data_IF_537984469720
#
_entry.id   IF_537984469720
#
_cell.length_a   1.000
_cell.length_b   1.000
_cell.length_c   1.000
_cell.angle_alpha   90.00
_cell.angle_beta   90.00
_cell.angle_gamma   90.00
#
_symmetry.space_group_name_H-M   'P 1'
#
loop_
_entity.id
_entity.type
_entity.pdbx_description
1 polymer ?
#
# COMPACT_ATOMS: atom_id res chain seq x y z
N UNK A 1 5.52 -16.58 14.51
CA UNK A 1 5.84 -16.18 13.14
C UNK A 1 5.57 -14.81 13.37
N UNK A 2 7.14 -13.95 13.01
CA UNK A 2 7.48 -12.86 12.89
C UNK A 2 7.51 -12.79 11.53
N UNK A 3 6.23 -11.60 10.82
CA UNK A 3 6.29 -11.19 9.67
C UNK A 3 6.94 -10.20 9.32
N UNK A 4 8.29 -10.57 8.51
CA UNK A 4 9.37 -8.74 8.22
C UNK A 4 9.06 -8.51 7.43
N UNK A 5 8.28 -7.25 7.47
CA UNK A 5 7.84 -5.78 6.80
C UNK A 5 9.24 -5.67 5.61
N UNK A 6 8.85 -5.45 4.39
CA UNK A 6 10.20 -5.12 3.65
C UNK A 6 10.39 -3.38 3.60
N UNK A 7 9.94 -2.63 4.31
CA UNK A 7 10.22 -1.21 4.88
C UNK A 7 11.17 -1.59 5.53
N UNK A 8 11.54 -2.43 6.67
CA UNK A 8 12.57 -2.27 7.61
C UNK A 8 13.97 -2.71 6.65
N UNK A 9 14.02 -2.77 5.43
CA UNK A 9 15.50 -3.69 4.61
C UNK A 9 15.55 -2.56 4.00
N UNK A 10 14.93 -1.23 3.61
CA UNK A 10 14.95 -0.30 2.93
C UNK A 10 14.89 -0.48 1.45
N UNK A 11 14.15 -0.83 1.20
CA UNK A 11 13.40 -1.53 0.12
C UNK A 11 11.55 -0.84 0.14
N UNK A 12 11.97 0.90 -0.49
CA UNK A 12 10.82 1.43 0.05
C UNK A 12 10.94 2.48 -0.12
N UNK A 13 11.26 3.41 -1.59
CA UNK A 13 10.91 5.33 -1.69
C UNK A 13 12.44 5.51 -2.01
N UNK A 14 13.03 6.53 -2.83
CA UNK A 14 12.03 7.68 -3.33
C UNK A 14 12.69 7.68 -5.04
N UNK A 15 12.07 8.68 -5.72
CA UNK A 15 12.25 9.53 -6.98
C UNK A 15 14.05 9.64 -7.51
N UNK A 16 14.88 9.38 -6.47
CA UNK A 16 16.20 9.55 -7.14
C UNK A 16 17.51 8.56 -7.40
N UNK A 17 17.42 7.37 -8.47
CA UNK A 17 18.46 6.64 -8.44
C UNK A 17 19.22 5.81 -7.20
N UNK A 18 18.26 5.25 -6.12
CA UNK A 18 18.81 4.52 -5.30
C UNK A 18 18.93 3.15 -5.72
N UNK A 19 20.20 3.04 -5.82
CA UNK A 19 20.68 1.68 -6.55
C UNK A 19 20.05 0.22 -5.62
N UNK A 20 19.31 -0.02 -6.16
CA UNK A 20 18.50 -1.74 -6.02
C UNK A 20 20.01 -2.66 -5.52
N UNK A 21 21.28 -2.10 -5.18
CA UNK A 21 22.23 -3.02 -5.35
C UNK A 21 22.64 -3.34 -4.05
N UNK A 22 21.87 -4.67 -3.69
CA UNK A 22 22.30 -5.43 -2.45
C UNK A 22 23.32 -6.16 -3.01
N UNK A 23 24.48 -5.96 -2.47
CA UNK A 23 25.59 -6.50 -2.26
C UNK A 23 25.90 -7.69 -2.15
N UNK A 24 26.03 -8.92 -2.80
CA UNK A 24 25.82 -10.41 -2.66
C UNK A 24 26.69 -11.33 -1.23
N UNK A 25 27.65 -10.37 -0.87
CA UNK A 25 28.51 -10.87 0.40
C UNK A 25 27.48 -10.10 1.82
N UNK A 26 26.99 -9.77 1.45
CA UNK A 26 25.73 -9.01 2.68
C UNK A 26 24.79 -10.03 2.76
N UNK A 27 24.63 -9.36 4.40
CA UNK A 27 23.93 -10.21 5.50
C UNK A 27 22.19 -10.17 5.16
N UNK A 28 21.94 -9.19 4.12
CA UNK A 28 20.78 -8.67 3.53
C UNK A 28 20.49 -9.63 2.29
N UNK A 29 21.79 -9.99 1.35
CA UNK A 29 21.87 -11.14 0.68
C UNK A 29 21.09 -12.73 0.77
N UNK A 30 22.26 -12.92 2.52
CA UNK A 30 22.54 -14.05 3.00
C UNK A 30 20.22 -14.19 3.18
N UNK A 31 20.16 -13.06 4.25
CA UNK A 31 18.37 -13.49 4.89
C UNK A 31 17.69 -13.71 3.07
N UNK A 32 17.59 -13.06 1.76
CA UNK A 32 17.21 -12.87 0.64
C UNK A 32 17.02 -14.69 0.16
N UNK A 33 18.50 -14.75 0.06
CA UNK A 33 18.65 -16.37 -0.49
C UNK A 33 17.49 -17.22 0.23
N UNK A 34 17.97 -17.09 1.68
CA UNK A 34 17.06 -17.88 2.58
C UNK A 34 15.43 -17.93 2.54
N UNK A 35 15.14 -16.50 2.42
CA UNK A 35 13.82 -16.08 2.26
C UNK A 35 12.85 -17.29 1.31
N UNK A 36 11.60 -17.56 1.60
CA UNK A 36 10.61 -17.87 0.92
C UNK A 36 9.49 -17.35 0.24
N UNK A 37 9.50 -16.16 1.00
CA UNK A 37 8.05 -15.71 0.96
C UNK A 37 8.73 -14.32 1.24
N UNK A 38 7.99 -13.39 -0.02
CA UNK A 38 7.91 -11.97 0.39
C UNK A 38 6.31 -11.48 0.08
N UNK A 39 6.00 -10.33 1.27
CA UNK A 39 4.59 -9.66 1.43
C UNK A 39 5.26 -8.37 1.20
N UNK A 40 4.84 -7.46 0.29
CA UNK A 40 4.66 -5.87 0.01
C UNK A 40 3.21 -5.70 0.36
N UNK A 41 2.96 -4.85 1.42
CA UNK A 41 1.75 -4.20 1.43
C UNK A 41 1.85 -2.40 0.85
N UNK A 42 0.86 -2.17 0.47
CA UNK A 42 0.63 -0.81 -0.84
C UNK A 42 1.35 -1.12 -1.80
N UNK A 43 1.42 -2.13 -2.17
CA UNK A 43 2.33 -2.61 -3.27
C UNK A 43 1.79 -1.57 -4.83
N UNK A 44 0.06 -0.68 -4.10
CA UNK A 44 -0.42 -0.08 -6.02
C UNK A 44 0.01 1.23 -5.60
N UNK A 45 0.59 1.58 -4.39
CA UNK A 45 1.29 2.93 -4.87
C UNK A 45 2.88 3.01 -5.01
N UNK A 46 3.21 2.22 -5.32
CA UNK A 46 4.90 1.95 -6.28
C UNK A 46 4.99 2.09 -7.50
N UNK A 47 5.70 2.70 -7.70
CA UNK A 47 5.97 3.12 -9.34
C UNK A 47 6.67 1.46 -9.75
N UNK A 48 5.98 1.22 -11.10
CA UNK A 48 6.74 -0.19 -11.85
C UNK A 48 7.80 -0.40 -11.18
N UNK A 49 8.72 0.76 -12.08
CA UNK A 49 10.18 0.35 -12.41
C UNK A 49 10.67 0.21 -10.68
N UNK A 50 10.16 0.10 -9.85
CA UNK A 50 11.18 -0.05 -8.52
C UNK A 50 10.33 -1.73 -7.92
N UNK A 51 9.13 -2.23 -8.54
CA UNK A 51 8.62 -3.51 -8.34
C UNK A 51 9.57 -4.33 -9.60
N UNK A 52 9.81 -3.43 -10.89
CA UNK A 52 10.68 -4.58 -11.56
C UNK A 52 12.29 -4.58 -11.40
N UNK A 53 12.71 -3.13 -10.77
CA UNK A 53 14.18 -3.55 -9.93
C UNK A 53 14.50 -4.60 -8.47
N UNK A 54 13.17 -4.00 -8.13
CA UNK A 54 13.39 -5.31 -6.95
C UNK A 54 13.14 -7.52 -7.43
N UNK A 55 12.71 -7.54 -8.57
CA UNK A 55 12.67 -8.42 -8.91
C UNK A 55 14.35 -8.88 -9.98
N UNK A 56 14.99 -7.63 -10.24
CA UNK A 56 16.20 -7.79 -11.05
C UNK A 56 16.95 -8.08 -10.01
N UNK A 57 16.84 -7.59 -8.86
CA UNK A 57 17.70 -8.06 -7.76
C UNK A 57 17.48 -9.27 -6.86
N UNK A 58 16.31 -9.00 -6.55
CA UNK A 58 16.06 -11.10 -5.99
C UNK A 58 16.27 -11.92 -7.11
N UNK A 59 16.59 -12.13 -8.09
CA UNK A 59 17.01 -12.50 -9.66
C UNK A 59 18.52 -12.74 -8.94
N UNK A 60 19.11 -12.05 -9.15
CA UNK A 60 20.95 -11.73 -8.95
C UNK A 60 20.98 -12.55 -7.67
N UNK A 61 20.09 -12.35 -6.30
CA UNK A 61 20.95 -12.19 -5.44
C UNK A 61 20.35 -13.90 -5.03
N UNK A 62 19.93 -14.16 -5.34
CA UNK A 62 19.63 -15.84 -5.50
C UNK A 62 20.09 -17.09 -6.55
N UNK A 63 20.38 -15.95 -7.30
CA UNK A 63 21.33 -16.72 -8.60
C UNK A 63 20.27 -17.52 -9.28
N UNK A 64 19.33 -17.17 -9.77
CA UNK A 64 17.68 -17.46 -10.37
C UNK A 64 17.27 -16.09 -11.76
N UNK A 65 18.47 -16.09 -12.58
CA UNK A 65 17.88 -14.99 -13.26
C UNK A 65 16.51 -15.60 -14.39
N UNK A 66 16.09 -16.86 -14.81
CA UNK A 66 14.94 -16.79 -15.54
C UNK A 66 13.75 -17.20 -14.38
N UNK A 67 13.74 -17.28 -12.87
CA UNK A 67 12.64 -17.35 -12.15
C UNK A 67 12.09 -15.92 -11.72
N UNK A 68 10.94 -15.23 -11.73
CA UNK A 68 10.18 -14.28 -10.89
C UNK A 68 10.35 -14.18 -9.50
N UNK A 69 11.00 -12.84 -9.49
CA UNK A 69 11.50 -12.57 -7.77
C UNK A 69 12.28 -13.88 -7.34
N UNK A 70 13.17 -14.06 -8.61
CA UNK A 70 13.97 -15.15 -8.13
C UNK A 70 13.61 -16.66 -7.09
N UNK A 71 12.58 -16.90 -8.05
CA UNK A 71 11.63 -17.77 -7.43
C UNK A 71 11.13 -17.99 -5.79
N UNK A 72 11.02 -16.45 -5.24
CA UNK A 72 9.97 -16.74 -3.93
C UNK A 72 8.76 -16.41 -4.61
N UNK A 73 8.13 -16.78 -3.67
CA UNK A 73 6.05 -16.48 -3.87
C UNK A 73 6.64 -14.78 -3.07
N UNK A 74 5.64 -14.44 -3.95
CA UNK A 74 5.55 -13.31 -3.78
C UNK A 74 4.07 -12.39 -3.50
N UNK A 75 4.28 -12.18 -2.52
CA UNK A 75 2.34 -11.48 -2.59
C UNK A 75 2.25 -10.46 -2.30
N UNK A 76 1.44 -9.36 -3.41
CA UNK A 76 1.26 -7.91 -3.32
C UNK A 76 0.11 -8.01 -2.06
N UNK A 77 -0.37 -6.49 -1.19
CA UNK A 77 -1.32 -6.06 -0.59
C UNK A 77 -1.11 -4.91 -0.66
N UNK A 78 -2.37 -4.32 -1.11
CA UNK A 78 -3.21 -2.98 -1.80
C UNK A 78 -4.02 -2.89 -2.59
N UNK A 79 -4.31 -1.84 -2.22
CA UNK A 79 -5.99 -1.16 -3.36
C UNK A 79 -5.54 -0.14 -4.33
N UNK A 80 -5.95 -0.37 -5.25
CA UNK A 80 -5.57 0.42 -6.29
C UNK A 80 -6.84 1.63 -6.73
N UNK A 81 -7.87 1.85 -5.78
CA UNK A 81 -8.79 3.10 -5.18
C UNK A 81 -7.99 3.79 -4.37
N UNK A 82 -6.71 3.90 -3.51
CA UNK A 82 -6.21 4.46 -3.00
C UNK A 82 -5.31 5.15 -3.64
N UNK A 83 -3.74 6.12 -3.08
CA UNK A 83 -3.02 7.29 -3.19
C UNK A 83 -2.19 6.58 -4.79
N UNK A 84 -2.33 6.76 -6.05
CA UNK A 84 -1.69 6.30 -6.95
C UNK A 84 -0.32 6.50 -6.68
N UNK A 85 0.71 5.96 -7.42
CA UNK A 85 1.93 6.59 -7.25
C UNK A 85 2.59 7.62 -7.43
N UNK A 86 3.35 8.04 -6.68
CA UNK A 86 3.64 9.77 -6.97
C UNK A 86 4.62 9.62 -7.91
N UNK A 87 4.31 10.90 -8.70
CA UNK A 87 5.75 11.55 -9.99
C UNK A 87 5.48 12.93 -9.61
N UNK A 88 6.78 13.46 -8.98
CA UNK A 88 6.66 15.08 -9.55
C UNK A 88 6.76 15.84 -10.59
N UNK A 89 5.85 16.72 -10.92
CA UNK A 89 5.61 17.83 -12.12
C UNK A 89 4.61 16.64 -12.94
N UNK A 90 4.47 15.39 -13.06
CA UNK A 90 3.76 14.33 -13.51
C UNK A 90 2.01 14.51 -14.37
N UNK A 91 1.57 14.79 -15.35
CA UNK A 91 0.25 14.57 -15.92
C UNK A 91 -0.14 13.50 -15.74
N UNK A 92 -1.41 13.43 -15.36
CA UNK A 92 -2.13 12.16 -15.22
C UNK A 92 -2.30 10.97 -15.82
N UNK A 93 -1.96 11.36 -17.34
CA UNK A 93 -1.26 9.63 -17.91
C UNK A 93 -0.13 9.28 -17.35
N UNK A 94 1.27 9.97 -17.10
CA UNK A 94 2.13 9.43 -16.91
C UNK A 94 1.90 8.89 -15.73
N UNK A 95 1.47 9.22 -14.24
CA UNK A 95 0.98 8.79 -13.26
C UNK A 95 0.12 7.25 -13.04
N UNK A 96 -0.72 7.51 -14.35
CA UNK A 96 -1.37 5.46 -14.98
C UNK A 96 -0.29 4.71 -15.27
N UNK A 97 0.68 5.53 -15.88
CA UNK A 97 1.66 4.68 -16.85
C UNK A 97 2.68 3.70 -15.75
N UNK A 98 2.62 4.27 -14.67
CA UNK A 98 3.65 4.35 -13.55
C UNK A 98 3.06 3.14 -12.91
N UNK A 99 1.65 2.81 -12.97
CA UNK A 99 1.11 1.83 -11.93
C UNK A 99 2.15 0.37 -11.80
N UNK A 100 1.55 -0.24 -11.11
CA UNK A 100 2.53 -1.92 -11.37
C UNK A 100 1.59 -2.42 -12.43
N UNK A 101 0.50 -1.85 -12.46
CA UNK A 101 -0.18 -2.76 -13.93
C UNK A 101 0.16 -2.80 -15.41
N UNK A 102 1.27 -1.82 -15.24
CA UNK A 102 1.65 -1.31 -16.44
C UNK A 102 3.07 -1.93 -16.68
N UNK A 103 3.38 -2.81 -15.76
CA UNK A 103 4.71 -3.48 -15.57
C UNK A 103 4.48 -5.00 -16.60
N UNK A 104 5.32 -5.09 -16.82
CA UNK A 104 5.76 -6.93 -17.59
C UNK A 104 5.12 -7.60 -16.75
N UNK A 105 5.12 -7.63 -15.24
CA UNK A 105 5.39 -8.44 -14.04
C UNK A 105 4.03 -8.87 -13.66
N UNK A 106 3.24 -7.75 -14.07
CA UNK A 106 1.94 -7.48 -13.55
C UNK A 106 0.89 -8.67 -14.56
N UNK A 107 1.30 -9.49 -15.09
CA UNK A 107 0.85 -10.52 -16.19
C UNK A 107 1.07 -11.76 -15.52
N UNK A 108 2.03 -11.82 -14.54
CA UNK A 108 2.72 -13.00 -13.60
C UNK A 108 1.70 -13.07 -12.41
N UNK A 109 1.09 -11.95 -12.03
CA UNK A 109 0.23 -11.98 -10.63
C UNK A 109 -1.14 -12.72 -10.98
N UNK A 110 -0.90 -13.66 -10.24
CA UNK A 110 -2.38 -13.77 -9.87
C UNK A 110 -3.16 -13.14 -9.07
N UNK A 111 -4.68 -12.41 -9.22
CA UNK A 111 -4.88 -11.25 -8.34
C UNK A 111 -6.34 -11.90 -7.74
N UNK A 112 -5.83 -11.95 -6.34
CA UNK A 112 -7.14 -11.89 -5.90
C UNK A 112 -8.22 -10.50 -4.75
N UNK A 113 -8.89 -10.50 -5.30
CA UNK A 113 -9.98 -9.42 -4.67
C UNK A 113 -10.64 -9.77 -3.45
N UNK A 114 -10.21 -8.96 -2.45
CA UNK A 114 -11.01 -9.18 -1.10
C UNK A 114 -12.19 -8.36 -1.32
N UNK A 115 -13.65 -8.97 -0.92
CA UNK A 115 -15.00 -8.30 -0.98
C UNK A 115 -15.45 -7.97 0.26
N UNK A 116 -15.11 -8.71 1.13
CA UNK A 116 -15.74 -8.33 2.50
C UNK A 116 -15.29 -7.53 3.18
N UNK A 117 -15.63 -5.91 3.52
CA UNK A 117 -15.04 -5.34 4.67
C UNK A 117 -15.03 -5.63 5.73
N UNK A 118 -13.67 -5.89 6.67
CA UNK A 118 -13.77 -6.14 8.15
C UNK A 118 -13.85 -4.54 8.69
N UNK A 119 -13.89 -4.17 8.72
CA UNK A 119 -13.15 -2.62 9.37
C UNK A 119 -14.59 -1.99 9.38
N UNK A 120 -15.30 -2.07 8.31
CA UNK A 120 -16.82 -1.29 8.28
C UNK A 120 -17.99 -2.81 8.86
N UNK A 121 -17.50 -3.71 9.43
CA UNK A 121 -18.83 -4.75 9.20
C UNK A 121 -19.85 -4.64 10.32
N UNK A 122 -19.54 -3.99 11.33
CA UNK A 122 -20.24 -2.91 12.45
C UNK A 122 -21.45 -2.16 11.76
N UNK A 123 -21.15 -0.96 10.25
CA UNK A 123 -21.64 -0.22 9.66
C UNK A 123 -21.81 -0.61 8.45
N UNK A 124 -22.96 -1.08 8.00
CA UNK A 124 -23.19 -1.62 6.42
C UNK A 124 -23.45 -0.40 5.46
N UNK A 125 -24.19 0.77 5.90
CA UNK A 125 -24.36 1.79 5.39
C UNK A 125 -23.29 2.48 5.23
N UNK A 126 -22.55 2.37 6.36
CA UNK A 126 -20.95 3.70 5.74
C UNK A 126 -20.43 2.45 4.66
N UNK A 127 -20.02 1.48 4.63
CA UNK A 127 -19.39 0.47 4.27
C UNK A 127 -20.00 0.41 2.51
N UNK A 128 -21.41 0.77 2.38
CA UNK A 128 -21.51 0.99 0.72
C UNK A 128 -20.89 2.15 0.80
N UNK A 129 -21.45 3.08 1.46
CA UNK A 129 -21.18 4.55 0.72
C UNK A 129 -19.68 4.99 0.45
N UNK A 130 -18.83 4.19 1.22
CA UNK A 130 -17.15 4.37 0.77
C UNK A 130 -17.21 3.47 -0.09
N UNK A 131 -17.86 2.15 -0.66
CA UNK A 131 -17.82 1.28 -1.77
C UNK A 131 -18.37 2.61 -3.42
N UNK A 132 -19.30 2.63 -2.92
CA UNK A 132 -19.76 4.01 -3.82
C UNK A 132 -18.58 4.87 -4.43
N UNK A 133 -18.56 5.39 -3.59
CA UNK A 133 -16.77 6.26 -3.60
C UNK A 133 -16.00 5.94 -4.37
N UNK A 134 -15.38 4.71 -3.66
CA UNK A 134 -14.27 4.10 -4.30
C UNK A 134 -14.74 3.69 -5.86
N UNK A 135 -16.23 2.99 -6.24
CA UNK A 135 -16.35 3.28 -7.66
C UNK A 135 -17.03 4.60 -8.80
N UNK A 136 -16.30 5.48 -7.92
CA UNK A 136 -16.90 6.72 -8.30
C UNK A 136 -18.72 7.39 -8.46
N UNK A 137 -19.23 6.55 -8.23
CA UNK A 137 -20.55 6.48 -7.88
C UNK A 137 -21.61 6.94 -6.99
N UNK A 138 -20.67 7.60 -6.27
CA UNK A 138 -21.29 8.27 -5.31
C UNK A 138 -22.20 9.31 -5.27
N UNK A 139 -23.32 9.34 -4.20
CA UNK A 139 -24.31 10.27 -4.61
C UNK A 139 -23.81 12.08 -5.04
N UNK A 140 -24.17 12.81 -5.65
CA UNK A 140 -23.70 13.73 -6.04
C UNK A 140 -25.15 14.96 -6.22
N UNK A 141 -24.64 15.82 -5.49
CA UNK A 141 -25.65 17.55 -5.55
C UNK A 141 -25.58 18.04 -6.69
N UNK A 142 -26.59 18.96 -7.39
CA UNK A 142 -26.85 19.34 -8.22
C UNK A 142 -25.50 19.98 -8.79
N UNK A 143 -24.54 20.01 -8.07
CA UNK A 143 -23.47 21.16 -8.44
C UNK A 143 -21.77 19.92 -8.22
N UNK A 144 -22.61 18.53 -8.22
CA UNK A 144 -21.62 17.36 -8.35
C UNK A 144 -20.46 16.87 -7.27
N UNK A 145 -20.87 17.39 -6.06
CA UNK A 145 -20.30 17.26 -4.94
C UNK A 145 -20.73 16.11 -4.64
N UNK A 146 -20.05 15.45 -3.69
CA UNK A 146 -20.23 14.44 -2.61
C UNK A 146 -21.37 14.47 -1.91
N UNK A 147 -22.35 13.78 -1.61
CA UNK A 147 -23.19 14.15 -0.67
C UNK A 147 -22.68 13.35 0.76
N UNK A 148 -21.87 13.94 1.85
CA UNK A 148 -21.27 13.45 2.46
C UNK A 148 -22.76 13.04 3.59
N UNK A 149 -23.59 12.63 3.82
CA UNK A 149 -24.70 12.51 4.75
C UNK A 149 -24.27 11.53 6.08
N UNK A 150 -23.71 10.71 5.69
CA UNK A 150 -22.92 9.98 6.86
C UNK A 150 -22.14 10.18 7.22
N UNK A 151 -21.63 11.24 7.20
CA UNK A 151 -20.06 12.27 7.95
C UNK A 151 -20.84 13.03 8.37
N UNK A 152 -20.24 13.08 9.77
CA UNK A 152 -20.57 14.47 10.58
C UNK A 152 -19.18 15.29 10.40
N UNK A 153 -19.22 16.90 10.22
CA UNK A 153 -18.24 17.22 10.33
C UNK A 153 -18.44 18.25 11.73
N UNK A 154 -16.91 18.88 12.58
CA UNK A 154 -17.46 19.34 13.57
C UNK A 154 -15.78 20.51 13.21
N UNK A 155 -16.07 21.72 13.74
CA UNK A 155 -15.12 22.85 14.25
C UNK A 155 -14.65 22.23 15.75
N UNK A 156 -15.45 21.53 16.40
CA UNK A 156 -15.15 21.89 18.10
C UNK A 156 -14.35 20.98 18.27
N UNK A 157 -12.76 21.13 18.37
CA UNK A 157 -11.52 20.60 19.31
C UNK A 157 -12.14 19.87 19.74
N UNK A 158 -12.53 20.47 21.49
CA UNK A 158 -13.20 19.21 22.19
C UNK A 158 -14.45 18.15 21.70
N UNK A 159 -15.37 18.60 21.39
CA UNK A 159 -16.03 17.81 20.54
C UNK A 159 -15.83 16.38 19.85
N UNK A 160 -14.25 16.75 18.88
CA UNK A 160 -13.83 16.10 18.29
C UNK A 160 -12.58 14.84 19.03
N UNK A 161 -12.40 15.53 19.85
CA UNK A 161 -11.06 14.88 21.22
C UNK A 161 -11.87 13.74 21.61
N UNK A 162 -13.26 13.99 22.57
CA UNK A 162 -14.32 13.50 22.94
C UNK A 162 -14.94 12.42 22.16
N UNK A 163 -14.91 12.48 20.74
CA UNK A 163 -15.34 11.08 20.20
C UNK A 163 -14.21 10.48 19.53
N UNK A 164 -13.02 10.95 19.10
CA UNK A 164 -12.16 10.21 18.70
C UNK A 164 -11.56 9.12 19.75
N UNK A 165 -11.48 9.85 21.23
CA UNK A 165 -10.26 9.37 22.11
C UNK A 165 -11.46 9.57 23.23
N UNK A 166 -12.66 8.40 22.89
CA UNK A 166 -13.85 8.54 24.48
C UNK A 166 -13.09 8.01 25.18
N UNK A 167 -12.95 8.81 26.28
CA UNK A 167 -12.32 8.14 27.67
C UNK A 167 -10.20 8.40 27.84
N UNK A 168 -9.86 9.46 27.59
CA UNK A 168 -8.66 9.36 28.48
C UNK A 168 -9.35 9.83 30.17
N UNK A 169 -8.95 9.00 31.60
CA UNK A 169 -8.89 9.37 32.76
C UNK A 169 -7.87 10.75 32.99
N UNK A 170 -8.70 11.43 33.35
CA UNK A 170 -7.93 12.73 33.39
C UNK A 170 -7.08 13.01 34.07
N UNK A 171 -6.12 11.89 34.42
CA UNK A 171 -5.06 11.60 35.30
C UNK A 171 -4.18 10.83 35.43
N UNK A 172 -4.32 10.28 34.22
CA UNK A 172 -2.85 9.14 34.63
C UNK A 172 -1.33 9.86 33.48
N UNK A 173 -0.44 10.05 33.88
CA UNK A 173 0.60 10.22 32.44
C UNK A 173 1.14 9.62 31.66
N UNK A 174 1.01 9.91 30.26
CA UNK A 174 1.18 8.63 29.11
C UNK A 174 2.89 8.69 29.37
N UNK A 175 2.79 7.61 30.07
CA UNK A 175 4.62 7.11 29.74
C UNK A 175 4.50 6.10 28.35
N UNK A 176 5.17 6.43 27.17
CA UNK A 176 6.23 6.26 26.26
C UNK A 176 7.05 4.82 27.05
N UNK A 177 6.57 3.85 26.90
CA UNK A 177 7.52 2.85 26.90
C UNK A 177 7.99 1.92 25.57
#
# INVERSE_FOLDING_TARGET
MGGVGISRYGIGTPYRRQHYEVSLRSQRASVLREATLVIWEEITMINKRNLEAVDVMLRRVRDKSHSPFGGLLFIGAGGFYQIPPILEHAYREATVQTSIKFSKLWEIFQVFALTVPLRQEADPQFSQFVDEIANGAFPSDKDGKVILSLITATTDVEYWKQFVCPKLPSTEPFEFR
#
